data_IF_003402946637
#
_entry.id   IF_003402946637
#
_cell.length_a   1.000
_cell.length_b   1.000
_cell.length_c   1.000
_cell.angle_alpha   90.00
_cell.angle_beta   90.00
_cell.angle_gamma   90.00
#
_symmetry.space_group_name_H-M   'P 1'
#
loop_
_entity.id
_entity.type
_entity.pdbx_description
1 polymer ?
#
# COMPACT_ATOMS: atom_id res chain seq x y z
N UNK A 1 15.74 -23.29 9.35
CA UNK A 1 14.36 -23.45 8.65
C UNK A 1 13.88 -22.59 7.56
N UNK A 2 13.69 -22.29 6.42
CA UNK A 2 13.04 -21.48 5.52
C UNK A 2 11.49 -21.13 6.36
N UNK A 3 11.04 -19.78 6.83
CA UNK A 3 9.48 -20.02 7.16
C UNK A 3 8.69 -19.95 5.85
N UNK A 4 7.90 -21.16 5.86
CA UNK A 4 6.98 -21.28 4.94
C UNK A 4 6.19 -19.67 4.75
N UNK A 5 5.71 -19.80 3.23
CA UNK A 5 5.20 -18.76 2.61
C UNK A 5 3.95 -18.59 3.50
N UNK A 6 2.91 -19.79 4.22
CA UNK A 6 1.69 -18.80 5.26
C UNK A 6 2.50 -18.78 6.42
N UNK A 7 3.13 -18.85 7.06
CA UNK A 7 3.85 -18.36 7.84
C UNK A 7 4.36 -17.39 7.92
N UNK A 8 5.08 -16.66 7.08
CA UNK A 8 5.66 -15.11 6.60
C UNK A 8 4.10 -14.34 6.49
N UNK A 9 3.15 -14.80 6.01
CA UNK A 9 1.78 -13.66 5.91
C UNK A 9 1.17 -14.12 6.84
N UNK A 10 0.96 -14.52 8.00
CA UNK A 10 0.52 -14.73 9.14
C UNK A 10 1.07 -13.70 10.01
N UNK A 11 2.91 -14.13 10.25
CA UNK A 11 3.48 -12.99 10.92
C UNK A 11 3.50 -11.36 10.48
N UNK A 12 3.50 -11.32 9.36
CA UNK A 12 2.90 -9.91 8.36
C UNK A 12 1.54 -9.48 8.96
N UNK A 13 0.45 -10.48 9.09
CA UNK A 13 -0.78 -9.95 9.44
C UNK A 13 -1.06 -9.44 10.97
N UNK A 14 -0.07 -10.45 11.79
CA UNK A 14 -0.44 -10.01 13.05
C UNK A 14 0.09 -8.63 13.83
N UNK A 15 1.15 -8.19 12.66
CA UNK A 15 1.93 -6.61 12.47
C UNK A 15 1.31 -5.62 11.86
N UNK A 16 0.07 -6.41 11.58
CA UNK A 16 -0.78 -4.85 10.58
C UNK A 16 -2.29 -5.17 11.42
N UNK A 17 -2.96 -3.63 11.88
CA UNK A 17 -3.89 -3.42 11.42
C UNK A 17 -5.03 -3.68 10.22
N UNK A 18 -5.49 -4.94 10.59
CA UNK A 18 -6.73 -5.35 9.54
C UNK A 18 -8.07 -4.57 9.27
N UNK A 19 -7.97 -4.08 7.86
CA UNK A 19 -8.82 -2.94 7.48
C UNK A 19 -9.99 -4.07 6.29
N UNK A 20 -11.14 -3.99 6.79
CA UNK A 20 -12.15 -4.59 5.45
C UNK A 20 -11.93 -3.67 4.43
N UNK A 21 -12.09 -4.33 3.06
CA UNK A 21 -11.85 -3.13 1.63
C UNK A 21 -12.70 -1.94 1.59
N UNK A 22 -14.30 -2.52 1.87
CA UNK A 22 -15.55 -1.71 2.02
C UNK A 22 -15.47 -0.33 2.72
N UNK A 23 -14.58 -0.60 4.07
CA UNK A 23 -14.10 0.35 5.63
C UNK A 23 -13.23 1.10 4.61
N UNK A 24 -12.25 0.57 4.42
CA UNK A 24 -10.76 1.06 3.61
C UNK A 24 -11.32 2.42 2.63
N UNK A 25 -12.29 1.71 1.72
CA UNK A 25 -12.88 2.90 0.82
C UNK A 25 -13.39 3.97 0.91
N UNK A 26 -14.63 3.85 1.91
CA UNK A 26 -15.72 4.91 2.52
C UNK A 26 -14.11 5.57 3.55
N UNK A 27 -13.49 5.24 4.32
CA UNK A 27 -12.43 6.15 4.90
C UNK A 27 -11.94 6.81 4.05
N UNK A 28 -11.25 6.80 3.24
CA UNK A 28 -10.48 7.67 1.85
C UNK A 28 -11.52 8.33 1.51
N UNK A 29 -12.61 8.32 0.81
CA UNK A 29 -13.22 9.02 0.75
C UNK A 29 -13.77 10.19 1.70
N UNK A 30 -13.42 9.87 2.86
CA UNK A 30 -14.00 11.05 3.92
C UNK A 30 -12.84 11.73 4.44
N UNK A 31 -11.41 11.18 4.47
CA UNK A 31 -10.74 11.71 4.87
C UNK A 31 -9.71 11.80 3.66
N UNK A 32 -8.91 13.56 3.47
CA UNK A 32 -7.81 13.17 2.29
C UNK A 32 -6.40 12.84 3.10
N UNK A 33 -6.57 12.60 4.38
CA UNK A 33 -5.02 12.36 4.52
C UNK A 33 -5.11 10.82 4.77
N UNK A 34 -6.28 9.82 4.31
CA UNK A 34 -5.80 8.61 4.21
C UNK A 34 -5.63 8.49 2.47
N UNK A 35 -4.76 8.17 2.48
CA UNK A 35 -4.36 7.10 0.74
C UNK A 35 -4.39 5.45 0.88
N UNK A 36 -4.93 5.53 -0.12
CA UNK A 36 -4.48 3.77 -0.48
C UNK A 36 -3.75 3.38 -1.47
N UNK A 37 -2.91 2.41 -0.55
CA UNK A 37 -1.91 2.28 -2.19
C UNK A 37 -2.05 0.46 -2.57
N UNK A 38 -2.29 0.60 -3.82
CA UNK A 38 -2.50 -0.95 -4.36
C UNK A 38 -1.04 -1.47 -4.85
N UNK A 39 -0.83 -2.35 -4.32
CA UNK A 39 0.67 -3.46 -4.01
C UNK A 39 0.50 -4.21 -5.56
N UNK A 40 -0.85 -4.62 -6.23
CA UNK A 40 -0.71 -5.46 -7.38
C UNK A 40 -0.65 -4.80 -8.16
N UNK A 41 0.34 -5.50 -9.07
CA UNK A 41 0.35 -4.65 -10.76
C UNK A 41 -0.51 -4.15 -11.35
N UNK A 42 -0.74 -2.92 -12.00
CA UNK A 42 -1.66 -2.59 -12.20
C UNK A 42 -2.22 -3.01 -13.75
N UNK A 43 -1.54 -3.88 -14.32
CA UNK A 43 -2.04 -5.07 -15.43
C UNK A 43 -2.71 -5.80 -15.30
N UNK A 44 -2.67 -6.41 -13.89
CA UNK A 44 -3.72 -7.44 -13.25
C UNK A 44 -4.63 -6.88 -12.61
N UNK A 45 -4.99 -5.81 -12.19
CA UNK A 45 -6.02 -5.26 -11.65
C UNK A 45 -6.93 -4.28 -13.21
N UNK A 46 -8.57 -5.06 -13.02
CA UNK A 46 -9.27 -4.66 -14.85
C UNK A 46 -9.54 -2.96 -14.17
N UNK A 47 -9.62 -2.17 -14.99
CA UNK A 47 -10.06 -0.86 -14.64
C UNK A 47 -11.40 -0.42 -14.27
N UNK A 48 -12.45 -1.56 -14.00
CA UNK A 48 -13.34 -1.72 -13.40
C UNK A 48 -13.43 -1.68 -11.77
N UNK A 49 -12.34 -2.29 -11.45
CA UNK A 49 -12.48 -2.77 -10.45
C UNK A 49 -10.96 -1.81 -9.65
N UNK A 50 -10.69 -0.58 -10.07
CA UNK A 50 -9.91 0.07 -9.87
C UNK A 50 -10.48 1.09 -9.23
N UNK A 51 -9.91 1.79 -7.78
CA UNK A 51 -11.13 2.90 -6.98
C UNK A 51 -10.35 4.00 -7.55
N UNK A 52 -10.85 5.19 -7.70
CA UNK A 52 -9.87 6.60 -8.21
C UNK A 52 -9.09 6.68 -6.95
N UNK A 53 -8.66 7.60 -6.66
CA UNK A 53 -7.21 8.27 -6.01
C UNK A 53 -6.52 7.02 -5.34
N UNK A 54 -6.15 6.47 -5.81
CA UNK A 54 -5.28 5.29 -5.36
C UNK A 54 -3.98 5.25 -6.27
N UNK A 55 -3.12 5.33 -5.29
CA UNK A 55 -1.49 5.03 -5.58
C UNK A 55 -1.39 3.35 -6.00
N UNK A 56 -0.61 3.27 -7.12
CA UNK A 56 -0.31 1.94 -7.53
C UNK A 56 1.09 1.70 -7.53
N UNK A 57 1.65 0.96 -6.21
CA UNK A 57 3.14 0.72 -6.84
C UNK A 57 3.34 -0.59 -6.27
N UNK A 58 4.12 -1.19 -7.30
CA UNK A 58 4.14 -2.88 -6.97
C UNK A 58 5.10 -3.46 -6.06
N UNK A 59 5.42 -4.32 -5.40
CA UNK A 59 6.03 -4.78 -4.29
C UNK A 59 7.41 -4.71 -5.05
N UNK A 60 7.64 -5.50 -5.95
CA UNK A 60 9.09 -4.66 -6.55
C UNK A 60 9.94 -3.37 -6.50
N UNK A 61 8.56 -2.26 -7.01
CA UNK A 61 9.19 -0.93 -7.13
C UNK A 61 9.58 -0.77 -5.61
N UNK A 62 8.71 -1.17 -4.43
CA UNK A 62 8.37 -1.03 -2.99
C UNK A 62 10.00 -0.99 -2.59
N UNK A 63 10.47 -2.64 -2.87
CA UNK A 63 11.66 -3.15 -2.28
C UNK A 63 12.95 -2.17 -3.30
N UNK A 64 12.83 -1.91 -4.35
CA UNK A 64 13.93 -0.79 -4.86
C UNK A 64 14.30 0.41 -4.35
N UNK A 65 12.85 1.10 -3.97
CA UNK A 65 12.61 2.73 -3.60
C UNK A 65 13.37 1.96 -1.77
N UNK A 66 12.96 1.23 -1.16
CA UNK A 66 13.65 0.72 0.15
C UNK A 66 14.99 0.56 0.42
N UNK A 67 15.63 0.37 -0.93
CA UNK A 67 17.29 -0.20 -0.83
C UNK A 67 17.68 1.29 -1.24
N UNK A 68 17.11 2.31 -1.76
CA UNK A 68 17.65 3.52 -2.17
C UNK A 68 18.14 4.27 -0.55
N UNK A 69 19.22 5.42 -0.75
CA UNK A 69 18.81 6.23 0.27
C UNK A 69 17.99 7.03 0.29
N UNK A 70 17.54 8.20 1.26
CA UNK A 70 15.96 8.33 1.82
C UNK A 70 16.24 9.98 0.41
N UNK A 71 17.59 10.53 -0.04
CA UNK A 71 17.42 11.57 -0.56
C UNK A 71 16.77 11.19 -2.33
N UNK A 72 16.91 9.84 -2.61
CA UNK A 72 17.16 9.08 -3.71
C UNK A 72 15.57 8.73 -4.02
N UNK A 73 15.04 8.48 -3.43
CA UNK A 73 13.71 7.78 -3.34
C UNK A 73 13.16 8.68 -4.28
N UNK A 74 11.97 8.21 -4.99
CA UNK A 74 11.35 8.78 -5.56
C UNK A 74 9.70 8.43 -5.13
N UNK A 75 9.29 9.24 -4.07
CA UNK A 75 7.96 9.45 -3.51
C UNK A 75 7.00 10.07 -4.41
N UNK A 76 5.72 9.65 -4.26
CA UNK A 76 4.44 10.65 -4.41
C UNK A 76 4.34 11.46 -3.36
N UNK A 77 4.06 13.02 -4.43
CA UNK A 77 4.11 14.05 -3.56
C UNK A 77 2.97 13.71 -2.43
N UNK A 78 1.69 12.90 -2.24
CA UNK A 78 1.02 12.59 -1.29
C UNK A 78 1.37 12.79 -0.22
N UNK A 79 2.88 11.87 -0.49
CA UNK A 79 3.22 11.15 0.78
C UNK A 79 4.42 12.59 1.87
N UNK A 80 3.98 13.46 1.67
CA UNK A 80 5.15 14.69 1.87
C UNK A 80 4.40 14.76 3.57
N UNK A 81 3.28 14.71 3.74
CA UNK A 81 2.46 14.61 5.20
C UNK A 81 3.01 13.82 6.49
N UNK A 82 3.93 14.25 7.11
CA UNK A 82 4.09 12.63 8.04
C UNK A 82 2.50 12.47 8.54
N UNK A 83 1.61 12.96 8.91
CA UNK A 83 0.19 13.03 9.45
C UNK A 83 -0.78 12.04 8.76
N UNK A 84 -0.12 11.37 7.93
CA UNK A 84 -1.24 10.78 6.87
C UNK A 84 -1.08 9.08 7.64
N UNK A 85 -2.27 8.64 7.24
CA UNK A 85 -2.66 7.25 7.12
C UNK A 85 -3.01 6.26 5.89
N UNK A 86 -1.42 5.57 6.23
CA UNK A 86 -1.65 4.48 4.59
C UNK A 86 -2.44 3.40 4.84
N UNK A 87 -3.06 2.93 3.81
CA UNK A 87 -3.62 1.74 3.65
C UNK A 87 -3.08 1.37 2.38
N UNK A 88 -2.73 -0.31 2.92
CA UNK A 88 -2.06 -1.17 2.03
C UNK A 88 -3.31 -2.21 1.24
N UNK A 89 -3.47 -2.71 -0.25
CA UNK A 89 -4.31 -3.38 -0.56
C UNK A 89 -3.21 -4.32 -1.43
#
# INVERSE_FOLDING_TARGET
>A
MQESFRQAVASAKAKTTPIRPDSAYAEMLRDPRIILVETRDPANVPPTDRAENVIFITMETFEEQAALDPSDRSLDERFSDPNLRIITT
#
